data_IF_124533517257
#
_entry.id   IF_124533517257
#
_cell.length_a   1.000
_cell.length_b   1.000
_cell.length_c   1.000
_cell.angle_alpha   90.00
_cell.angle_beta   90.00
_cell.angle_gamma   90.00
#
_symmetry.space_group_name_H-M   'P 1'
#
loop_
_entity.id
_entity.type
_entity.pdbx_description
1 polymer ?
#
# COMPACT_ATOMS: atom_id res chain seq x y z
N UNK A 1 31.19 -40.64 -3.24
CA UNK A 1 31.42 -39.78 -3.62
C UNK A 1 30.13 -39.01 -3.85
N UNK A 2 29.25 -38.89 -4.89
CA UNK A 2 28.15 -38.24 -5.80
C UNK A 2 27.06 -37.90 -4.49
N UNK A 3 27.23 -39.38 -3.48
CA UNK A 3 25.86 -39.05 -2.92
C UNK A 3 26.05 -38.36 -1.20
N UNK A 4 27.61 -38.43 -1.15
CA UNK A 4 28.12 -37.19 0.07
C UNK A 4 27.98 -35.69 -0.24
N UNK A 5 27.76 -35.64 -1.51
CA UNK A 5 27.97 -33.82 -2.27
C UNK A 5 26.65 -33.13 -2.17
N UNK A 6 25.76 -34.69 -2.58
CA UNK A 6 24.52 -33.68 -2.67
C UNK A 6 23.83 -33.54 -1.35
N UNK A 7 24.36 -34.21 -0.25
CA UNK A 7 23.99 -34.31 1.05
C UNK A 7 24.34 -33.01 2.10
N UNK A 8 25.58 -32.58 1.29
CA UNK A 8 25.98 -31.43 2.23
C UNK A 8 25.34 -30.44 1.55
N UNK A 9 25.13 -30.48 0.32
CA UNK A 9 24.01 -29.40 -0.50
C UNK A 9 22.44 -29.07 0.45
N UNK A 10 22.72 -30.26 0.00
CA UNK A 10 20.71 -29.98 1.10
C UNK A 10 21.17 -29.02 2.46
N UNK A 11 22.23 -30.03 3.02
CA UNK A 11 22.42 -29.60 4.74
C UNK A 11 22.72 -27.52 4.56
N UNK A 12 23.57 -27.39 3.26
CA UNK A 12 23.83 -26.41 3.37
C UNK A 12 22.27 -25.13 2.90
N UNK A 13 21.73 -25.47 2.18
CA UNK A 13 20.23 -24.77 1.87
C UNK A 13 19.18 -25.05 3.05
N UNK A 14 19.25 -26.18 3.80
CA UNK A 14 18.31 -26.07 4.88
C UNK A 14 19.84 -24.82 6.55
N UNK A 15 20.44 -25.09 6.46
CA UNK A 15 21.09 -24.08 7.10
C UNK A 15 20.86 -22.15 6.63
N UNK A 16 21.29 -21.94 5.46
CA UNK A 16 20.72 -21.01 4.66
C UNK A 16 19.18 -20.78 5.03
N UNK A 17 18.39 -21.80 4.53
CA UNK A 17 16.92 -20.92 5.10
C UNK A 17 16.94 -20.81 6.44
N UNK A 18 17.36 -21.63 7.62
CA UNK A 18 17.18 -21.49 8.84
C UNK A 18 17.72 -20.01 9.59
N UNK A 19 18.91 -19.68 8.79
CA UNK A 19 19.53 -18.47 9.20
C UNK A 19 19.07 -17.19 8.50
N UNK A 20 18.08 -17.22 7.04
CA UNK A 20 17.43 -16.12 6.66
C UNK A 20 16.27 -16.15 7.58
N UNK A 21 15.43 -17.21 8.11
CA UNK A 21 14.35 -17.19 8.75
C UNK A 21 14.99 -16.86 10.58
N UNK A 22 16.30 -16.82 11.01
CA UNK A 22 16.62 -16.27 12.20
C UNK A 22 16.59 -14.63 12.00
N UNK A 23 17.16 -14.12 11.00
CA UNK A 23 17.79 -12.79 10.58
C UNK A 23 16.39 -12.38 10.58
N UNK A 24 15.57 -12.59 9.65
CA UNK A 24 13.75 -12.10 9.68
C UNK A 24 13.24 -11.77 10.87
N UNK A 25 13.55 -13.31 12.06
CA UNK A 25 12.81 -12.87 13.16
C UNK A 25 13.72 -12.20 14.16
N UNK A 26 14.90 -12.17 14.11
CA UNK A 26 16.00 -10.97 14.75
C UNK A 26 15.17 -9.60 13.86
N UNK A 27 15.23 -9.23 12.95
CA UNK A 27 14.39 -8.08 12.46
C UNK A 27 13.06 -7.57 12.97
N UNK A 28 12.36 -8.82 13.03
CA UNK A 28 10.92 -8.45 13.48
C UNK A 28 11.15 -8.38 14.96
N UNK A 29 11.97 -8.91 15.76
CA UNK A 29 12.32 -8.98 17.49
C UNK A 29 13.05 -7.26 17.31
N UNK A 30 13.60 -6.90 16.26
CA UNK A 30 14.02 -5.37 16.47
C UNK A 30 13.26 -4.27 15.98
N UNK A 31 12.67 -4.79 15.33
CA UNK A 31 11.30 -3.42 15.04
C UNK A 31 10.37 -3.76 16.02
N UNK A 32 10.07 -4.87 16.71
CA UNK A 32 9.59 -4.66 18.14
C UNK A 32 9.92 -4.33 19.18
N UNK A 33 11.03 -4.32 19.07
CA UNK A 33 11.68 -3.70 20.43
C UNK A 33 12.09 -2.41 20.48
N UNK A 34 11.74 -1.62 19.35
CA UNK A 34 12.22 -0.36 18.39
C UNK A 34 10.54 0.64 18.65
N UNK A 35 9.40 0.25 18.96
CA UNK A 35 8.22 1.18 18.57
C UNK A 35 7.94 2.16 19.42
N UNK A 36 7.91 3.30 18.98
CA UNK A 36 6.86 4.38 20.27
C UNK A 36 5.90 3.46 21.00
N UNK A 37 5.63 4.40 21.33
CA UNK A 37 4.26 4.95 22.04
C UNK A 37 3.60 5.43 20.96
N UNK A 38 2.16 4.80 19.92
CA UNK A 38 1.73 5.35 18.94
C UNK A 38 0.64 6.33 19.96
N UNK A 39 0.93 7.48 19.29
CA UNK A 39 0.20 8.36 19.73
C UNK A 39 -1.50 8.88 19.27
N UNK A 40 -2.53 8.70 20.04
CA UNK A 40 -3.81 9.28 19.69
C UNK A 40 -4.04 10.56 19.27
N UNK A 41 -4.41 10.72 17.89
CA UNK A 41 -4.55 11.79 17.48
C UNK A 41 -6.02 12.41 17.80
N UNK A 42 -5.89 14.21 17.99
CA UNK A 42 -7.40 14.46 18.31
C UNK A 42 -7.85 14.54 17.22
N UNK A 43 -9.58 14.71 17.51
CA UNK A 43 -10.51 14.74 16.70
C UNK A 43 -10.46 16.23 15.78
N UNK A 44 -10.35 16.92 14.60
CA UNK A 44 -10.07 17.67 14.24
C UNK A 44 -11.32 18.58 14.14
N UNK A 45 -12.71 18.13 14.64
CA UNK A 45 -13.94 18.39 14.60
C UNK A 45 -14.64 18.12 16.54
N UNK A 46 -15.38 18.81 16.85
CA UNK A 46 -16.45 18.49 17.62
C UNK A 46 -16.61 16.91 17.26
N UNK A 47 -17.68 16.13 18.23
CA UNK A 47 -18.30 15.46 18.18
C UNK A 47 -19.94 15.66 17.42
N UNK A 48 -20.14 16.65 17.77
CA UNK A 48 -21.67 16.88 16.66
C UNK A 48 -21.21 17.53 15.49
N UNK A 49 -20.19 17.88 15.05
CA UNK A 49 -19.65 18.28 14.01
C UNK A 49 -19.81 17.84 12.44
N UNK A 50 -20.32 16.40 12.70
CA UNK A 50 -20.58 15.66 11.72
C UNK A 50 -21.91 14.94 11.33
N UNK A 51 -22.90 16.35 11.98
CA UNK A 51 -24.37 14.84 12.89
C UNK A 51 -25.34 14.76 11.70
N UNK A 52 -25.38 15.15 10.31
CA UNK A 52 -25.82 14.89 9.29
C UNK A 52 -25.45 13.71 8.94
N UNK A 53 -23.96 12.91 8.63
CA UNK A 53 -23.36 11.95 8.48
C UNK A 53 -23.84 11.01 9.82
N UNK A 54 -22.84 11.17 10.97
CA UNK A 54 -22.70 10.44 11.99
C UNK A 54 -23.08 11.19 13.08
N UNK A 55 -24.06 10.27 13.99
CA UNK A 55 -24.55 10.99 14.86
C UNK A 55 -23.68 11.80 16.11
N UNK A 56 -23.41 12.63 16.79
CA UNK A 56 -22.43 12.39 18.64
C UNK A 56 -22.42 11.28 19.35
N UNK A 57 -23.54 10.60 19.24
CA UNK A 57 -23.11 9.23 20.34
C UNK A 57 -21.60 8.37 19.59
N UNK A 58 -22.83 7.86 18.42
CA UNK A 58 -22.01 7.21 17.19
C UNK A 58 -20.46 7.74 17.51
N UNK A 59 -20.10 9.06 16.86
CA UNK A 59 -18.93 9.77 17.02
C UNK A 59 -18.44 9.18 18.30
N UNK A 60 -18.76 9.62 19.84
CA UNK A 60 -17.95 9.61 20.42
C UNK A 60 -17.62 8.16 21.37
N UNK A 61 -18.06 7.16 20.61
CA UNK A 61 -18.21 5.71 20.77
C UNK A 61 -17.52 5.13 19.91
N UNK A 62 -17.38 5.41 18.76
CA UNK A 62 -16.38 5.75 17.70
C UNK A 62 -15.01 5.30 17.89
N UNK A 63 -14.83 7.15 18.29
CA UNK A 63 -13.18 7.72 18.73
C UNK A 63 -12.68 7.13 20.00
N UNK A 64 -13.73 6.93 21.11
CA UNK A 64 -12.78 6.83 22.41
C UNK A 64 -13.30 5.33 22.72
N UNK A 65 -13.73 4.78 22.20
CA UNK A 65 -13.78 3.17 22.88
C UNK A 65 -13.24 2.39 21.48
N UNK A 66 -13.93 2.62 20.07
CA UNK A 66 -13.01 2.04 19.04
C UNK A 66 -11.15 2.46 18.76
N UNK A 67 -11.20 3.24 18.26
CA UNK A 67 -10.20 4.01 17.93
C UNK A 67 -9.17 4.21 18.44
N UNK A 68 -8.94 4.90 20.16
CA UNK A 68 -8.50 4.62 21.32
C UNK A 68 -8.06 3.23 21.45
N UNK A 69 -9.08 2.06 21.53
CA UNK A 69 -9.11 0.99 22.08
C UNK A 69 -7.76 0.31 21.08
N UNK A 70 -8.05 0.49 19.87
CA UNK A 70 -6.82 0.15 18.71
C UNK A 70 -5.54 0.51 19.37
N UNK A 71 -5.98 2.01 19.52
CA UNK A 71 -4.24 2.74 20.06
C UNK A 71 -3.77 1.81 21.22
N UNK A 72 -4.79 1.95 21.92
CA UNK A 72 -4.01 1.24 23.69
C UNK A 72 -3.63 0.18 23.33
N UNK A 73 -4.56 -0.99 22.71
CA UNK A 73 -4.24 -1.90 22.57
C UNK A 73 -2.52 -2.52 21.59
N UNK A 74 -2.66 -1.78 20.96
CA UNK A 74 -1.22 -1.46 20.02
C UNK A 74 -0.03 -0.93 21.08
N UNK A 75 -0.38 -0.41 21.45
CA UNK A 75 0.64 0.17 22.35
C UNK A 75 1.04 -0.77 23.48
N UNK A 76 0.01 -1.72 23.88
CA UNK A 76 0.46 -2.83 25.02
C UNK A 76 1.50 -4.14 24.38
N UNK A 77 0.87 -4.14 23.29
CA UNK A 77 1.31 -5.20 22.65
C UNK A 77 3.10 -5.12 21.62
N UNK A 78 3.61 -3.96 21.87
CA UNK A 78 4.61 -3.32 21.08
C UNK A 78 5.58 -2.62 22.34
N UNK A 79 6.69 -3.18 22.06
CA UNK A 79 7.62 -3.05 23.31
C UNK A 79 7.70 -1.49 23.40
N UNK A 80 8.34 -1.26 24.47
CA UNK A 80 9.06 0.19 24.95
C UNK A 80 10.20 0.83 23.94
N UNK A 81 9.97 0.27 23.02
CA UNK A 81 11.58 1.08 22.09
C UNK A 81 11.30 0.94 21.04
N UNK A 82 11.95 2.51 20.63
CA UNK A 82 11.85 3.54 19.75
C UNK A 82 11.00 3.34 17.94
N UNK A 83 11.08 4.02 17.03
CA UNK A 83 10.78 5.02 16.13
C UNK A 83 9.97 4.60 14.73
N UNK A 84 9.57 3.61 15.45
CA UNK A 84 8.61 3.35 14.39
C UNK A 84 7.21 3.61 14.24
N UNK A 85 6.72 4.68 13.17
CA UNK A 85 5.60 5.24 12.84
C UNK A 85 4.75 4.20 12.74
N UNK A 86 3.19 4.42 12.73
CA UNK A 86 2.18 3.36 12.44
C UNK A 86 2.39 2.92 11.24
N UNK A 87 2.47 4.10 10.24
CA UNK A 87 2.48 3.54 9.05
C UNK A 87 3.76 3.05 8.30
N UNK A 88 4.76 2.83 9.10
CA UNK A 88 5.68 1.51 8.93
C UNK A 88 5.58 0.39 9.40
N UNK A 89 5.00 0.48 10.63
CA UNK A 89 3.64 -0.56 11.04
C UNK A 89 2.81 -1.66 9.97
N UNK A 90 2.44 -0.61 9.94
CA UNK A 90 1.12 -1.15 9.10
C UNK A 90 2.04 -1.40 7.59
N UNK A 91 2.75 -1.44 7.12
CA UNK A 91 3.50 -1.21 5.69
C UNK A 91 4.44 -2.92 6.18
N UNK A 92 4.91 -3.17 7.22
CA UNK A 92 4.93 -4.35 7.21
C UNK A 92 4.61 -5.73 7.98
N UNK A 93 3.25 -4.89 7.82
CA UNK A 93 2.34 -5.98 8.83
C UNK A 93 2.19 -7.44 8.86
N UNK A 94 2.87 -8.03 7.60
CA UNK A 94 3.17 -9.60 7.09
C UNK A 94 3.90 -10.45 8.71
N UNK A 95 5.07 -9.50 9.03
CA UNK A 95 5.69 -9.76 10.21
C UNK A 95 5.15 -9.70 11.34
N UNK A 96 4.12 -9.47 11.52
CA UNK A 96 3.59 -9.29 12.87
C UNK A 96 2.32 -10.35 13.04
N UNK A 97 2.01 -10.70 14.38
CA UNK A 97 1.15 -11.78 14.50
C UNK A 97 -0.61 -10.67 14.23
N UNK A 98 -1.37 -11.38 14.37
CA UNK A 98 -2.76 -11.14 13.70
C UNK A 98 -3.64 -10.33 15.01
N UNK A 99 -3.03 -9.93 16.38
CA UNK A 99 -3.60 -9.27 17.15
C UNK A 99 -3.10 -8.13 16.77
N UNK A 100 -1.58 -7.71 16.34
CA UNK A 100 -1.07 -6.34 16.20
C UNK A 100 -1.60 -6.14 14.56
N UNK A 101 -1.37 -6.84 13.60
CA UNK A 101 -2.33 -6.57 12.45
C UNK A 101 -3.86 -6.24 12.73
N UNK A 102 -4.19 -6.69 13.81
CA UNK A 102 -5.76 -5.85 13.72
C UNK A 102 -5.81 -4.67 14.62
N UNK A 103 -4.85 -4.29 15.37
CA UNK A 103 -4.75 -3.36 15.96
C UNK A 103 -4.31 -2.07 15.40
N UNK A 104 -2.95 -2.32 14.35
CA UNK A 104 -2.56 -1.18 13.76
C UNK A 104 -3.62 -0.87 12.67
N UNK A 105 -3.80 -1.96 12.06
CA UNK A 105 -4.83 -1.26 11.19
C UNK A 105 -5.93 -0.43 11.46
N UNK A 106 -6.63 -1.23 12.78
CA UNK A 106 -7.54 -0.21 13.33
C UNK A 106 -7.27 1.64 13.94
N UNK A 107 -5.89 1.53 13.88
CA UNK A 107 -5.07 2.63 14.46
C UNK A 107 -5.54 3.23 13.62
N UNK A 108 -4.77 2.76 12.38
CA UNK A 108 -3.83 3.65 11.08
C UNK A 108 -5.30 4.23 10.53
N UNK A 109 -6.71 3.41 10.06
CA UNK A 109 -7.68 3.21 9.38
C UNK A 109 -8.36 4.40 10.12
N UNK A 110 -8.66 4.61 11.52
CA UNK A 110 -9.51 5.52 12.37
C UNK A 110 -8.62 6.83 12.46
N UNK A 111 -7.48 7.18 12.46
CA UNK A 111 -6.65 8.34 12.01
C UNK A 111 -6.86 9.10 10.53
N UNK A 112 -6.76 8.14 9.24
CA UNK A 112 -7.17 8.75 8.38
C UNK A 112 -8.35 9.31 8.31
N UNK A 113 -9.58 8.14 8.78
CA UNK A 113 -10.81 8.32 8.58
C UNK A 113 -11.69 9.81 9.02
N UNK A 114 -10.72 9.89 10.04
CA UNK A 114 -11.02 11.47 10.77
C UNK A 114 -10.48 12.74 10.52
N UNK A 115 -9.31 12.48 9.50
CA UNK A 115 -8.66 13.05 8.43
C UNK A 115 -9.53 13.40 7.15
N UNK A 116 -10.15 12.32 6.59
CA UNK A 116 -10.77 12.50 5.37
C UNK A 116 -12.31 12.69 5.16
N UNK A 117 -12.47 13.33 6.76
CA UNK A 117 -14.01 14.03 7.22
C UNK A 117 -14.29 15.27 7.08
N UNK A 118 -14.95 16.17 7.22
CA UNK A 118 -15.33 17.87 7.36
C UNK A 118 -16.15 17.63 7.37
N UNK A 119 -17.08 19.22 9.11
CA UNK A 119 -17.83 19.97 8.53
C UNK A 119 -18.46 20.78 7.48
N UNK A 120 -17.45 20.95 6.83
CA UNK A 120 -17.15 22.22 5.66
C UNK A 120 -17.84 21.37 4.38
N UNK A 121 -18.26 22.38 3.51
CA UNK A 121 -18.91 21.31 2.27
C UNK A 121 -17.14 21.94 1.72
N UNK A 122 -16.79 20.71 1.30
CA UNK A 122 -15.94 21.05 -0.05
C UNK A 122 -15.84 20.48 -1.54
N UNK A 123 -15.10 20.58 -2.30
CA UNK A 123 -15.14 19.58 -3.77
C UNK A 123 -14.12 19.62 -4.01
N UNK A 124 -13.67 18.06 -4.95
CA UNK A 124 -12.72 17.73 -5.34
C UNK A 124 -11.85 18.83 -6.02
N UNK A 125 -10.81 18.91 -5.88
CA UNK A 125 -9.27 19.93 -6.40
C UNK A 125 -8.99 19.67 -7.68
N UNK A 126 -8.39 20.44 -8.61
CA UNK A 126 -8.23 20.19 -9.95
C UNK A 126 -7.28 18.91 -9.73
N UNK A 127 -6.76 18.45 -8.88
CA UNK A 127 -5.74 16.96 -9.50
C UNK A 127 -6.53 15.76 -9.38
N UNK A 128 -7.29 15.88 -8.16
CA UNK A 128 -8.37 14.81 -7.59
C UNK A 128 -9.29 14.79 -9.05
N UNK A 129 -10.05 16.28 -9.70
CA UNK A 129 -11.00 15.74 -11.01
C UNK A 129 -10.00 15.19 -11.95
N UNK A 130 -9.38 15.37 -12.38
CA UNK A 130 -8.23 15.21 -13.02
C UNK A 130 -8.21 13.28 -13.17
N UNK A 131 -7.60 12.96 -11.66
CA UNK A 131 -7.27 11.81 -11.81
C UNK A 131 -8.62 10.89 -11.55
N UNK A 132 -9.27 11.25 -11.08
CA UNK A 132 -10.95 10.09 -11.02
C UNK A 132 -10.89 10.02 -12.63
N UNK A 133 -11.14 11.39 -13.30
CA UNK A 133 -11.81 11.49 -14.55
C UNK A 133 -10.56 10.58 -15.60
N UNK A 134 -9.86 9.98 -15.36
CA UNK A 134 -8.48 9.88 -15.99
C UNK A 134 -8.97 7.90 -15.65
N UNK A 135 -9.63 7.86 -14.57
CA UNK A 135 -9.47 6.48 -13.76
C UNK A 135 -10.94 5.90 -13.49
N UNK A 136 -12.04 6.87 -13.62
CA UNK A 136 -13.32 6.60 -13.63
C UNK A 136 -14.21 7.09 -15.06
N UNK A 137 -13.46 7.53 -15.78
CA UNK A 137 -14.69 8.82 -16.35
C UNK A 137 -15.01 10.09 -16.41
N UNK A 138 -15.96 10.12 -14.83
CA UNK A 138 -16.36 10.76 -14.51
C UNK A 138 -16.38 10.87 -12.46
N UNK A 139 -16.55 12.20 -11.93
CA UNK A 139 -16.65 11.71 -10.78
C UNK A 139 -18.28 11.25 -10.28
N UNK A 140 -18.98 11.42 -10.87
CA UNK A 140 -20.53 10.77 -10.89
C UNK A 140 -20.41 9.35 -10.77
N UNK A 141 -19.51 8.83 -11.92
CA UNK A 141 -19.04 7.52 -11.98
C UNK A 141 -17.88 6.78 -11.04
N UNK A 142 -16.91 7.88 -11.10
CA UNK A 142 -16.59 7.22 -9.44
C UNK A 142 -17.39 6.80 -8.45
N UNK A 143 -18.46 7.84 -8.09
CA UNK A 143 -19.20 7.68 -6.73
C UNK A 143 -19.99 6.81 -6.85
N UNK A 144 -20.81 6.56 -8.67
CA UNK A 144 -21.52 4.57 -8.34
C UNK A 144 -20.95 4.19 -8.18
N UNK A 145 -19.61 3.92 -8.80
CA UNK A 145 -18.65 2.23 -8.14
C UNK A 145 -18.46 2.35 -7.15
N UNK A 146 -17.64 3.04 -6.22
CA UNK A 146 -17.35 3.18 -4.65
C UNK A 146 -18.66 3.02 -4.09
N UNK A 147 -19.89 3.41 -4.43
CA UNK A 147 -20.86 3.25 -3.58
C UNK A 147 -21.26 1.49 -3.93
N UNK A 148 -21.28 1.46 -5.46
CA UNK A 148 -21.55 0.05 -5.53
C UNK A 148 -20.45 -1.37 -4.53
N UNK A 149 -19.32 -1.27 -4.74
CA UNK A 149 -18.34 -1.99 -3.77
C UNK A 149 -18.65 -1.60 -2.46
N UNK A 150 -18.99 -0.63 -1.83
CA UNK A 150 -19.12 -0.26 -0.80
C UNK A 150 -20.46 -1.07 -0.05
N UNK A 151 -21.39 -1.59 -0.97
CA UNK A 151 -22.38 -2.08 -0.45
C UNK A 151 -22.32 -3.50 -0.74
N UNK A 152 -21.65 -3.96 -1.62
CA UNK A 152 -20.94 -5.90 -2.32
C UNK A 152 -20.20 -5.81 -1.14
N UNK A 153 -19.71 -4.78 -0.11
CA UNK A 153 -18.67 -5.60 0.96
C UNK A 153 -19.63 -6.39 1.91
N UNK A 154 -19.32 -7.80 1.87
CA UNK A 154 -19.80 -8.60 3.13
C UNK A 154 -19.20 -8.72 4.11
N UNK A 155 -19.85 -8.34 5.69
CA UNK A 155 -19.30 -8.48 6.72
C UNK A 155 -18.54 -7.32 6.96
N UNK A 156 -17.57 -7.20 7.75
CA UNK A 156 -16.84 -5.55 8.65
C UNK A 156 -15.93 -5.57 7.27
N UNK A 157 -15.54 -4.39 7.22
CA UNK A 157 -14.37 -3.74 6.89
C UNK A 157 -14.58 -2.42 5.80
N UNK A 158 -14.05 -2.32 5.05
CA UNK A 158 -13.33 -1.02 4.93
C UNK A 158 -13.48 -0.84 2.92
N UNK A 159 -14.21 -0.07 2.21
CA UNK A 159 -13.90 0.65 0.76
C UNK A 159 -12.95 1.96 1.11
N UNK A 160 -12.08 1.85 -0.12
CA UNK A 160 -11.20 2.54 -0.16
C UNK A 160 -10.78 2.90 -2.05
N UNK A 161 -10.70 4.32 -1.62
CA UNK A 161 -9.98 4.91 -3.02
C UNK A 161 -8.39 4.75 -2.79
N UNK A 162 -7.70 4.49 -3.71
CA UNK A 162 -6.24 4.03 -3.65
C UNK A 162 -5.64 4.70 -4.77
N UNK A 163 -4.39 5.40 -4.73
CA UNK A 163 -3.81 5.62 -5.25
C UNK A 163 -2.49 4.45 -5.75
N UNK A 164 -2.39 4.11 -6.58
CA UNK A 164 -1.59 2.69 -7.03
C UNK A 164 -0.28 3.38 -7.37
N UNK A 165 0.89 2.49 -7.17
CA UNK A 165 2.36 2.36 -7.60
C UNK A 165 2.69 3.20 -9.13
N UNK A 166 1.16 2.81 -9.87
CA UNK A 166 1.41 3.45 -11.32
C UNK A 166 0.94 4.76 -11.32
N UNK A 167 0.27 4.79 -10.31
CA UNK A 167 0.08 6.64 -10.27
C UNK A 167 -1.46 6.85 -10.99
N UNK A 168 -2.27 5.89 -11.19
CA UNK A 168 -3.84 5.52 -11.23
C UNK A 168 -4.41 5.65 -10.04
N UNK A 169 -5.59 5.70 -10.31
CA UNK A 169 -6.72 5.32 -8.92
C UNK A 169 -7.06 4.24 -9.10
N UNK A 170 -7.74 3.53 -8.37
CA UNK A 170 -8.86 2.18 -7.94
C UNK A 170 -9.58 2.50 -6.93
N UNK A 171 -10.79 1.73 -6.98
CA UNK A 171 -11.65 1.36 -6.00
C UNK A 171 -11.07 -0.50 -5.47
N UNK A 172 -11.38 -0.05 -3.99
CA UNK A 172 -10.91 -1.08 -3.12
C UNK A 172 -11.57 -1.60 -1.94
N UNK A 173 -12.18 -2.95 -2.09
CA UNK A 173 -12.57 -3.56 -0.24
C UNK A 173 -11.59 -4.01 0.24
N UNK A 174 -11.61 -3.84 1.92
CA UNK A 174 -10.66 -4.82 2.38
C UNK A 174 -11.19 -5.47 3.60
N UNK A 175 -11.08 -6.53 3.66
CA UNK A 175 -11.87 -7.22 5.27
C UNK A 175 -11.44 -6.41 6.76
N UNK A 176 -12.03 -6.45 8.09
CA UNK A 176 -11.45 -6.41 9.29
C UNK A 176 -10.97 -4.97 8.90
N UNK A 177 -10.19 -5.11 9.47
CA UNK A 177 -8.89 -3.82 9.72
C UNK A 177 -7.75 -3.43 8.75
N UNK A 178 -7.38 -4.64 7.92
CA UNK A 178 -6.67 -4.74 6.66
C UNK A 178 -7.43 -3.20 5.67
N UNK A 179 -5.98 -2.77 5.45
CA UNK A 179 -6.14 -1.37 4.39
C UNK A 179 -5.13 -1.51 3.43
N UNK A 180 -4.98 -0.41 2.27
CA UNK A 180 -4.60 -0.59 1.16
C UNK A 180 -3.09 -0.86 1.17
N UNK A 181 -2.60 0.02 2.22
CA UNK A 181 -0.93 0.37 2.36
C UNK A 181 -0.26 -1.16 2.58
N UNK A 182 -1.00 -2.07 3.57
CA UNK A 182 -0.60 -3.72 4.27
C UNK A 182 -0.24 -4.36 3.25
N UNK A 183 1.20 -5.15 3.13
CA UNK A 183 1.78 -5.56 2.33
C UNK A 183 1.13 -7.13 2.39
N UNK A 184 0.35 -7.82 3.03
CA UNK A 184 -0.40 -8.74 2.87
C UNK A 184 -1.75 -8.32 2.05
N UNK A 185 -2.03 -7.05 1.69
CA UNK A 185 -2.79 -6.77 0.45
C UNK A 185 -2.58 -6.46 -0.98
N UNK A 186 -3.28 -7.96 -1.75
CA UNK A 186 -2.81 -7.98 -3.19
C UNK A 186 -2.64 -6.49 -3.89
N UNK A 187 -2.32 -6.37 -4.87
CA UNK A 187 -2.31 -4.74 -5.39
C UNK A 187 -2.78 -3.46 -5.01
N UNK A 188 -2.67 -3.48 -3.53
CA UNK A 188 -2.46 -2.39 -2.92
C UNK A 188 -1.79 -0.87 -2.98
N UNK A 189 -2.13 0.25 -2.03
CA UNK A 189 -1.58 1.66 -2.87
C UNK A 189 -1.75 2.47 -1.37
N UNK A 190 -1.53 3.60 -2.09
CA UNK A 190 -1.90 4.29 -0.44
C UNK A 190 -3.22 5.03 -0.28
N UNK A 191 -3.47 4.74 0.23
CA UNK A 191 -5.37 5.39 0.83
C UNK A 191 -5.45 6.16 0.73
N UNK A 192 -6.48 7.02 -0.34
CA UNK A 192 -6.42 8.43 -0.30
C UNK A 192 -7.59 9.36 0.00
N UNK A 193 -9.04 7.72 0.07
CA UNK A 193 -10.19 8.51 0.75
C UNK A 193 -10.69 6.54 1.05
N UNK A 194 -11.29 6.83 2.50
CA UNK A 194 -12.18 5.61 3.04
C UNK A 194 -12.76 5.94 3.35
N UNK A 195 -14.08 4.73 3.54
CA UNK A 195 -15.52 4.63 4.23
C UNK A 195 -15.37 3.25 5.10
N UNK A 196 -15.75 3.60 6.53
CA UNK A 196 -15.64 2.62 7.77
C UNK A 196 -17.11 2.06 7.19
N UNK A 197 -17.19 0.23 7.01
CA UNK A 197 -18.68 0.00 7.19
C UNK A 197 -18.57 -1.50 7.89
N UNK A 198 -17.87 -0.90 8.80
CA UNK A 198 -18.41 -1.99 10.37
C UNK A 198 -19.46 -1.10 10.90
N UNK A 199 -20.25 -2.25 11.34
CA UNK A 199 -21.56 -1.76 11.84
C UNK A 199 -21.30 -0.92 12.90
N UNK A 200 -20.69 -0.36 14.15
CA UNK A 200 -20.11 0.60 14.33
C UNK A 200 -20.10 1.87 14.23
N UNK A 201 -20.09 2.31 12.92
CA UNK A 201 -19.93 2.94 12.38
C UNK A 201 -21.18 3.59 11.93
N UNK A 202 -22.03 2.82 12.00
CA UNK A 202 -23.36 3.24 11.14
C UNK A 202 -24.48 2.97 11.76
N UNK A 203 -24.98 2.01 12.44
CA UNK A 203 -25.49 1.19 13.14
C UNK A 203 -26.52 2.00 14.18
N UNK A 204 -26.05 2.46 14.96
CA UNK A 204 -26.67 3.63 16.10
C UNK A 204 -28.18 4.53 15.26
N UNK A 205 -27.37 4.68 14.18
CA UNK A 205 -27.85 6.23 13.40
C UNK A 205 -28.74 5.90 12.50
N UNK A 206 -28.09 4.45 11.13
CA UNK A 206 -29.16 4.06 10.10
C UNK A 206 -29.71 2.61 10.73
N UNK A 207 -28.97 2.06 11.74
CA UNK A 207 -29.54 0.52 11.53
C UNK A 207 -29.42 -0.11 10.42
N UNK A 208 -30.45 -1.18 9.80
CA UNK A 208 -29.98 -1.80 8.79
C UNK A 208 -30.12 -0.55 7.26
N UNK A 209 -30.02 -0.01 7.26
CA UNK A 209 -30.01 1.58 6.15
C UNK A 209 -28.57 1.67 5.62
N UNK A 210 -27.70 0.28 5.83
CA UNK A 210 -26.41 1.12 5.26
C UNK A 210 -26.41 1.67 3.91
N UNK A 211 -27.12 1.95 3.14
CA UNK A 211 -27.10 2.22 1.79
C UNK A 211 -27.22 3.95 2.12
N UNK A 212 -28.27 4.47 2.92
CA UNK A 212 -28.55 5.36 3.42
C UNK A 212 -27.29 6.30 3.84
N UNK A 213 -26.40 5.29 4.82
CA UNK A 213 -25.51 6.20 4.93
C UNK A 213 -23.98 6.06 4.10
N UNK A 214 -23.84 5.21 2.98
CA UNK A 214 -22.76 5.28 1.93
C UNK A 214 -23.56 6.63 1.32
N UNK A 215 -24.68 7.28 0.73
CA UNK A 215 -24.94 7.68 0.26
C UNK A 215 -24.75 9.17 0.97
N UNK A 216 -24.91 9.24 2.14
CA UNK A 216 -24.75 10.41 2.87
C UNK A 216 -23.29 10.85 3.45
N UNK A 217 -22.23 9.96 3.15
CA UNK A 217 -21.12 10.09 3.25
C UNK A 217 -20.14 11.32 2.42
N UNK A 218 -21.03 11.31 0.87
CA UNK A 218 -20.45 12.78 0.23
C UNK A 218 -20.44 13.38 1.06
N UNK A 219 -21.64 14.10 1.84
CA UNK A 219 -21.71 14.92 2.22
C UNK A 219 -20.80 15.70 3.17
N UNK A 220 -19.91 14.73 3.69
CA UNK A 220 -18.51 15.00 4.54
C UNK A 220 -17.66 14.84 4.24
N UNK A 221 -17.11 14.32 2.97
CA UNK A 221 -15.91 14.02 2.28
C UNK A 221 -14.95 15.57 2.35
N UNK A 222 -13.40 15.33 3.21
CA UNK A 222 -12.53 16.23 2.86
C UNK A 222 -12.10 16.61 1.57
N UNK A 223 -12.48 16.66 1.00
CA UNK A 223 -12.05 16.91 -0.45
C UNK A 223 -10.92 17.69 -0.49
N UNK A 224 -10.19 18.78 -0.01
CA UNK A 224 -8.75 19.30 0.64
C UNK A 224 -8.06 18.67 1.19
N UNK A 225 -8.01 17.59 1.38
CA UNK A 225 -7.38 16.66 2.58
C UNK A 225 -6.87 15.52 1.16
N UNK A 226 -8.12 15.05 0.76
CA UNK A 226 -7.83 14.31 -0.63
C UNK A 226 -7.01 14.27 -1.22
N UNK A 227 -7.13 16.05 -2.16
CA UNK A 227 -6.37 16.70 -2.93
C UNK A 227 -4.98 16.72 -2.61
N UNK A 228 -4.96 17.64 -1.39
CA UNK A 228 -3.32 17.61 -0.76
C UNK A 228 -2.33 15.93 -0.24
N UNK A 229 -3.29 15.38 0.23
CA UNK A 229 -2.62 13.62 -0.02
C UNK A 229 -2.66 13.36 -0.96
N UNK A 230 -2.82 13.16 -2.37
CA UNK A 230 -3.06 13.15 -3.92
C UNK A 230 -1.70 13.75 -4.47
N UNK A 231 -2.02 14.66 -4.16
CA UNK A 231 -0.84 15.65 -4.80
C UNK A 231 0.77 15.54 -4.37
N UNK A 232 0.67 15.03 -2.86
CA UNK A 232 1.74 14.91 -1.96
C UNK A 232 2.55 12.92 -2.47
N UNK A 233 1.39 12.33 -2.49
CA UNK A 233 1.66 10.77 -2.71
C UNK A 233 2.59 10.82 -4.29
N UNK A 234 1.90 11.88 -5.54
CA UNK A 234 1.82 11.55 -6.58
C UNK A 234 3.58 11.98 -6.59
N UNK A 235 4.12 13.37 -6.05
CA UNK A 235 5.13 14.36 -6.01
C UNK A 235 6.44 12.98 -5.45
N UNK A 236 5.66 12.21 -4.29
CA UNK A 236 6.64 11.04 -4.12
C UNK A 236 6.74 10.09 -5.03
N UNK A 237 6.01 9.42 -5.70
CA UNK A 237 5.88 8.70 -6.31
C UNK A 237 6.84 8.68 -7.75
N UNK A 238 6.22 10.37 -7.94
CA UNK A 238 7.70 11.22 -9.61
C UNK A 238 9.02 11.02 -9.01
N UNK A 239 9.34 11.88 -8.00
CA UNK A 239 10.87 11.68 -7.43
C UNK A 239 11.53 10.07 -7.33
N UNK A 240 10.78 9.10 -6.89
CA UNK A 240 11.14 7.68 -6.25
C UNK A 240 11.71 7.47 -7.53
N UNK A 241 10.89 7.41 -8.97
CA UNK A 241 10.92 6.72 -9.88
C UNK A 241 12.22 7.66 -10.91
N UNK A 242 11.95 9.15 -10.48
CA UNK A 242 13.35 9.94 -11.11
C UNK A 242 14.52 9.81 -10.68
N UNK A 243 14.55 9.59 -9.40
CA UNK A 243 15.88 9.16 -8.62
C UNK A 243 16.51 7.62 -9.10
N UNK A 244 15.51 6.55 -8.98
CA UNK A 244 15.90 5.16 -9.74
C UNK A 244 16.56 5.13 -11.09
N UNK A 245 15.73 5.94 -12.08
CA UNK A 245 16.17 6.40 -13.00
C UNK A 245 17.10 6.73 -13.13
N UNK A 246 17.68 7.25 -12.48
CA UNK A 246 19.08 7.98 -12.45
C UNK A 246 20.29 7.23 -11.74
N UNK A 247 20.00 6.89 -10.81
CA UNK A 247 20.54 5.45 -10.47
C UNK A 247 20.76 4.07 -11.15
N UNK A 248 20.14 3.60 -11.73
CA UNK A 248 20.26 2.66 -12.99
C UNK A 248 21.21 2.98 -14.20
N UNK A 249 20.38 4.44 -14.55
CA UNK A 249 21.43 4.82 -15.52
C UNK A 249 23.09 5.22 -14.98
N UNK A 250 23.70 5.64 -13.82
CA UNK A 250 24.72 5.76 -13.77
C UNK A 250 25.32 4.22 -13.24
N UNK A 251 24.91 3.20 -12.90
CA UNK A 251 25.22 2.01 -12.67
C UNK A 251 25.54 1.29 -13.93
N UNK A 252 24.59 1.54 -15.14
CA UNK A 252 24.53 0.94 -16.10
C UNK A 252 26.50 1.86 -17.33
N UNK A 253 26.31 3.07 -16.82
CA UNK A 253 27.36 3.81 -17.59
C UNK A 253 29.39 3.38 -16.78
N UNK A 254 29.10 3.06 -15.61
CA UNK A 254 30.14 2.24 -14.66
C UNK A 254 31.46 1.39 -15.19
N UNK A 255 30.66 0.34 -15.76
CA UNK A 255 30.86 -0.83 -15.35
C UNK A 255 31.47 -1.48 -16.98
N UNK A 256 32.14 -2.08 -17.95
CA UNK A 256 32.98 -2.87 -19.21
C UNK A 256 31.58 -3.56 -19.25
N UNK A 257 31.21 -3.86 -20.68
CA UNK A 257 30.04 -4.71 -20.90
C UNK A 257 29.83 -6.06 -20.59
N UNK A 258 30.91 -6.74 -20.24
CA UNK A 258 31.01 -8.03 -19.90
C UNK A 258 30.51 -8.28 -17.96
N UNK A 259 30.60 -7.09 -17.48
CA UNK A 259 30.12 -7.18 -16.35
C UNK A 259 28.45 -6.66 -15.79
N UNK A 260 28.63 -5.93 -17.24
CA UNK A 260 26.95 -5.23 -17.18
C UNK A 260 25.74 -6.55 -17.43
N UNK A 261 25.74 -7.51 -17.78
CA UNK A 261 24.78 -8.20 -18.03
C UNK A 261 25.29 -9.16 -16.44
N UNK A 262 25.76 -9.32 -15.83
CA UNK A 262 25.74 -10.13 -14.14
C UNK A 262 25.32 -8.46 -13.36
N UNK A 263 25.59 -7.62 -13.34
CA UNK A 263 25.13 -6.51 -12.54
C UNK A 263 23.70 -6.17 -12.90
N UNK A 264 23.03 -6.37 -14.36
CA UNK A 264 21.83 -6.33 -14.40
C UNK A 264 20.70 -7.39 -13.78
N UNK A 265 21.47 -8.44 -14.05
CA UNK A 265 20.80 -9.78 -13.53
C UNK A 265 21.04 -9.88 -11.69
N UNK A 266 21.78 -8.95 -11.15
CA UNK A 266 22.12 -9.26 -9.46
C UNK A 266 21.33 -8.07 -9.29
N UNK A 267 20.82 -7.29 -9.73
CA UNK A 267 19.76 -6.12 -9.70
C UNK A 267 18.35 -6.54 -10.03
N UNK A 268 18.74 -7.48 -10.71
CA UNK A 268 16.91 -7.90 -11.06
C UNK A 268 16.18 -8.58 -9.89
N UNK A 269 17.50 -9.46 -9.24
CA UNK A 269 17.28 -10.70 -7.87
C UNK A 269 17.30 -9.96 -6.85
N UNK A 270 18.08 -9.01 -6.38
CA UNK A 270 18.43 -8.49 -5.32
C UNK A 270 17.28 -7.37 -5.24
N UNK A 271 16.32 -6.82 -6.01
CA UNK A 271 15.37 -6.22 -5.73
C UNK A 271 14.24 -6.44 -5.61
N UNK A 272 13.53 -6.12 -4.48
CA UNK A 272 12.08 -6.23 -4.60
C UNK A 272 11.58 -6.02 -5.25
N UNK A 273 10.54 -7.40 -5.65
CA UNK A 273 9.56 -7.22 -6.61
C UNK A 273 8.93 -6.39 -7.11
N UNK A 274 8.40 -5.54 -6.39
CA UNK A 274 7.86 -4.52 -5.58
C UNK A 274 8.35 -3.49 -6.60
N UNK A 275 9.88 -2.96 -6.36
CA UNK A 275 10.65 -1.97 -7.03
C UNK A 275 10.87 -2.55 -8.56
N UNK A 276 11.04 -3.61 -8.62
CA UNK A 276 11.10 -4.64 -10.02
C UNK A 276 10.50 -3.89 -11.07
N UNK A 277 9.01 -4.35 -10.42
CA UNK A 277 7.42 -3.84 -11.64
C UNK A 277 7.47 -2.61 -11.56
N UNK A 278 7.68 -1.57 -10.32
CA UNK A 278 8.02 -0.28 -10.92
C UNK A 278 8.66 -0.17 -11.81
N UNK A 279 10.24 -0.32 -11.79
CA UNK A 279 10.85 0.20 -12.79
C UNK A 279 11.03 -0.70 -14.12
N UNK A 280 10.37 -1.77 -14.31
CA UNK A 280 10.58 -2.98 -15.49
C UNK A 280 10.45 -1.76 -16.50
N UNK A 281 9.68 -1.38 -16.78
CA UNK A 281 9.82 -0.01 -18.32
C UNK A 281 10.86 0.72 -18.43
N UNK A 282 11.30 1.16 -17.27
CA UNK A 282 12.57 2.21 -17.44
C UNK A 282 14.06 1.31 -17.61
N UNK A 283 13.55 -0.03 -16.68
CA UNK A 283 15.00 -0.84 -17.14
C UNK A 283 15.27 -1.46 -18.63
N UNK A 284 14.11 -1.38 -18.63
CA UNK A 284 13.69 -2.39 -20.47
C UNK A 284 14.13 -0.88 -20.91
N UNK A 285 13.55 0.20 -21.35
CA UNK A 285 14.09 1.04 -22.21
C UNK A 285 15.35 1.82 -22.25
N UNK A 286 15.82 1.71 -21.08
CA UNK A 286 17.63 1.50 -20.79
C UNK A 286 18.96 0.60 -21.50
N UNK A 287 17.73 -0.67 -20.98
CA UNK A 287 18.58 -1.83 -21.40
C UNK A 287 18.42 -1.51 -23.03
N UNK A 288 17.09 -1.10 -23.85
CA UNK A 288 17.18 -1.00 -25.30
C UNK A 288 18.06 0.15 -25.44
N UNK A 289 17.80 1.29 -25.06
CA UNK A 289 18.90 2.58 -25.45
C UNK A 289 20.51 2.36 -25.26
N UNK A 290 21.08 1.18 -23.92
CA UNK A 290 22.05 1.12 -23.90
C UNK A 290 23.03 0.18 -24.70
N UNK A 291 21.75 -1.23 -25.14
CA UNK A 291 22.42 -2.58 -26.33
C UNK A 291 22.14 -2.19 -27.19
N UNK A 292 20.56 -1.18 -28.08
CA UNK A 292 20.22 -1.21 -29.00
C UNK A 292 20.85 -1.54 -30.45
N UNK A 293 22.18 -2.00 -30.67
CA UNK A 293 23.37 -2.38 -31.71
C UNK A 293 23.64 -3.32 -31.66
N UNK A 294 23.50 -4.11 -30.79
CA UNK A 294 24.07 -5.42 -29.91
C UNK A 294 23.16 -6.77 -29.66
N UNK A 295 22.17 -6.27 -29.38
CA UNK A 295 21.23 -7.15 -28.87
C UNK A 295 19.74 -6.92 -29.53
N UNK A 296 19.54 -6.18 -30.36
CA UNK A 296 18.33 -6.10 -31.46
C UNK A 296 18.42 -6.06 -32.40
N UNK A 297 18.69 -7.93 -32.87
CA UNK A 297 18.44 -8.11 -34.18
C UNK A 297 17.34 -8.28 -34.78
N UNK A 298 16.23 -7.77 -34.91
CA UNK A 298 15.01 -7.95 -35.43
C UNK A 298 14.81 -9.23 -36.05
N UNK A 299 15.50 -9.81 -36.58
CA UNK A 299 15.33 -11.46 -37.40
C UNK A 299 16.11 -12.45 -36.30
N UNK A 300 16.54 -11.62 -35.07
CA UNK A 300 16.84 -13.03 -34.73
C UNK A 300 16.08 -12.75 -33.14
N UNK A 301 15.21 -11.65 -32.83
CA UNK A 301 13.81 -11.57 -32.18
C UNK A 301 13.28 -12.34 -32.92
N UNK A 302 13.01 -12.62 -34.34
CA UNK A 302 11.39 -13.43 -34.66
C UNK A 302 12.06 -14.70 -34.40
N UNK A 303 13.14 -15.21 -34.53
CA UNK A 303 13.86 -16.77 -34.73
C UNK A 303 13.80 -17.35 -33.62
N UNK A 304 13.34 -16.66 -32.40
CA UNK A 304 12.88 -17.02 -31.18
C UNK A 304 14.80 -18.06 -31.11
N UNK A 305 15.65 -18.10 -31.47
CA UNK A 305 17.17 -18.00 -31.03
C UNK A 305 17.77 -17.59 -30.00
N UNK A 306 17.52 -16.74 -28.42
CA UNK A 306 18.27 -15.90 -27.54
C UNK A 306 17.81 -16.68 -26.80
N UNK A 307 19.49 -18.19 -26.59
CA UNK A 307 19.08 -18.42 -25.54
C UNK A 307 20.19 -17.98 -24.58
N UNK A 308 19.69 -17.09 -23.44
CA UNK A 308 20.10 -16.61 -22.12
C UNK A 308 19.02 -15.33 -22.06
N UNK A 309 18.56 -14.62 -22.97
CA UNK A 309 18.17 -14.11 -22.05
C UNK A 309 16.41 -13.83 -21.72
N UNK A 310 16.37 -14.08 -20.02
CA UNK A 310 15.17 -14.44 -19.53
C UNK A 310 13.86 -14.24 -20.22
N UNK A 311 12.78 -14.44 -20.11
CA UNK A 311 11.59 -14.62 -20.66
C UNK A 311 10.90 -14.05 -19.10
N UNK A 312 11.02 -12.86 -19.58
CA UNK A 312 9.91 -11.83 -18.29
C UNK A 312 8.37 -12.08 -18.54
N UNK A 313 7.91 -12.53 -19.76
CA UNK A 313 6.53 -13.12 -19.31
C UNK A 313 6.23 -14.70 -19.47
N UNK A 314 6.85 -15.10 -18.26
CA UNK A 314 7.00 -16.35 -17.93
C UNK A 314 5.65 -16.14 -16.70
N UNK A 315 4.25 -16.67 -17.14
CA UNK A 315 3.33 -17.29 -16.57
C UNK A 315 3.64 -17.02 -14.74
N UNK A 316 2.41 -17.05 -14.14
CA UNK A 316 1.98 -17.34 -12.70
C UNK A 316 1.30 -16.30 -11.99
#
# INVERSE_FOLDING_TARGET
>A
MKNLKNRIEVIEEDLQKKEVKRQQEQKVQKVVAEAKNIKIEKLPYSYAALKQFIDPETMSVHYNKHYKGYVDKLNGALKDDEDLTLEEIVKTIESFNKFIRNNAGGAYNHQLFWKMLTPKTTKPGPITLKKINQSFSSLADFKKKFEGQSKDRFGSGWCWLVLTKRGTLKIMTTPNQDNPLMDVVDQGGFPILGLDLWEHAYYLKYRNRKDDYIKNFWRVVNWDYVESELSRKLDKTVKESTTAKEFLTEAVKSEPCSTQDKMASKLLFNTNRDVLNLYKNAIMQILKETFADRYYNKDEYAKGQMSGVYNLEGEG
#
